data_IF_625931007433
#
_entry.id   IF_625931007433
#
_cell.length_a   1.000
_cell.length_b   1.000
_cell.length_c   1.000
_cell.angle_alpha   90.00
_cell.angle_beta   90.00
_cell.angle_gamma   90.00
#
_symmetry.space_group_name_H-M   'P 1'
#
loop_
_entity.id
_entity.type
_entity.pdbx_description
1 polymer ?
#
# COMPACT_ATOMS: atom_id res chain seq x y z
N UNK A 1 -16.40 0.46 -5.02
CA UNK A 1 -16.26 0.92 -6.79
C UNK A 1 -14.50 0.79 -6.79
N UNK A 2 -13.97 1.09 -7.99
CA UNK A 2 -11.87 1.58 -8.38
C UNK A 2 -12.65 2.83 -8.78
N UNK A 3 -12.01 3.87 -8.22
CA UNK A 3 -11.54 5.19 -8.19
C UNK A 3 -10.13 5.84 -9.20
N UNK A 4 -9.41 4.94 -8.96
CA UNK A 4 -7.73 4.98 -10.19
C UNK A 4 -6.71 5.26 -9.09
N UNK A 5 -7.07 5.09 -7.86
CA UNK A 5 -5.88 5.15 -6.76
C UNK A 5 -5.15 3.30 -7.55
N UNK A 6 -3.96 3.46 -7.34
CA UNK A 6 -2.68 2.84 -8.03
C UNK A 6 -2.64 1.66 -6.95
N UNK A 7 -2.94 1.93 -5.93
CA UNK A 7 -2.74 1.32 -4.47
C UNK A 7 -3.69 0.04 -4.17
N UNK A 8 -4.98 0.07 -5.18
CA UNK A 8 -6.00 0.14 -4.40
C UNK A 8 -6.10 -0.67 -5.85
N UNK A 9 -5.51 -0.91 -6.90
CA UNK A 9 -6.00 -1.39 -8.08
C UNK A 9 -5.54 -2.94 -7.70
N UNK A 10 -5.04 -4.09 -7.30
CA UNK A 10 -4.36 -5.27 -6.81
C UNK A 10 -5.04 -6.25 -6.78
N UNK A 11 -5.69 -5.27 -5.31
CA UNK A 11 -7.14 -5.63 -4.71
C UNK A 11 -8.41 -5.45 -5.53
N UNK A 12 -8.87 -4.44 -6.02
CA UNK A 12 -9.68 -4.69 -7.26
C UNK A 12 -9.72 -5.91 -8.16
N UNK A 13 -8.74 -5.52 -8.81
CA UNK A 13 -7.97 -6.56 -9.41
C UNK A 13 -8.93 -8.31 -8.94
N UNK A 14 -8.34 -8.57 -8.29
CA UNK A 14 -8.36 -9.77 -7.57
C UNK A 14 -9.93 -9.57 -7.33
N UNK A 15 -10.38 -8.44 -6.13
CA UNK A 15 -12.06 -9.04 -5.96
C UNK A 15 -12.71 -8.24 -7.39
N UNK A 16 -12.72 -8.18 -8.44
CA UNK A 16 -13.34 -8.14 -9.46
C UNK A 16 -13.23 -9.81 -10.30
N UNK A 17 -12.17 -10.39 -10.05
CA UNK A 17 -11.90 -11.70 -10.86
C UNK A 17 -12.60 -12.79 -9.73
N UNK A 18 -12.62 -12.47 -8.72
CA UNK A 18 -12.70 -13.57 -8.04
C UNK A 18 -14.66 -13.39 -7.62
N UNK A 19 -15.49 -12.18 -7.70
CA UNK A 19 -16.77 -11.79 -7.42
C UNK A 19 -17.00 -11.64 -8.30
N UNK A 20 -16.85 -11.07 -9.62
CA UNK A 20 -17.93 -10.37 -10.85
C UNK A 20 -17.70 -11.43 -11.64
N UNK A 21 -16.38 -11.67 -11.73
CA UNK A 21 -15.92 -12.70 -13.07
C UNK A 21 -16.43 -14.28 -12.74
N UNK A 22 -16.54 -14.29 -11.40
CA UNK A 22 -17.28 -15.59 -11.47
C UNK A 22 -18.81 -15.87 -11.83
N UNK A 23 -19.29 -14.74 -11.52
CA UNK A 23 -21.05 -14.46 -11.20
C UNK A 23 -21.79 -13.89 -12.99
N UNK A 24 -20.93 -13.25 -13.47
CA UNK A 24 -21.40 -12.50 -14.60
C UNK A 24 -20.42 -12.68 -15.47
N UNK A 25 -19.36 -13.32 -15.84
CA UNK A 25 -18.69 -13.60 -16.87
C UNK A 25 -17.86 -12.63 -17.65
N UNK A 26 -18.06 -12.21 -18.70
CA UNK A 26 -17.26 -11.45 -19.11
C UNK A 26 -17.91 -9.99 -19.93
N UNK A 27 -18.66 -10.04 -19.05
CA UNK A 27 -19.59 -8.48 -19.09
C UNK A 27 -19.18 -7.68 -18.74
N UNK A 28 -19.05 -6.19 -19.38
CA UNK A 28 -18.59 -5.28 -19.54
C UNK A 28 -18.76 -4.08 -18.54
N UNK A 29 -20.27 -4.62 -18.93
CA UNK A 29 -20.90 -3.68 -18.16
C UNK A 29 -21.03 -3.79 -16.42
N UNK A 30 -21.06 -5.02 -16.12
CA UNK A 30 -20.40 -5.46 -14.62
C UNK A 30 -19.37 -4.34 -14.52
N UNK A 31 -17.97 -4.79 -15.22
CA UNK A 31 -17.29 -4.28 -15.06
C UNK A 31 -17.08 -2.15 -15.20
N UNK A 32 -17.68 -2.03 -15.31
CA UNK A 32 -18.33 -0.48 -15.79
C UNK A 32 -18.90 -0.28 -14.38
N UNK A 33 -19.83 -0.75 -13.81
CA UNK A 33 -20.54 -0.25 -12.81
C UNK A 33 -19.30 -0.32 -11.66
N UNK A 34 -18.47 -0.85 -11.56
CA UNK A 34 -17.17 -1.06 -11.08
C UNK A 34 -16.52 -0.24 -10.36
N UNK A 35 -16.47 0.76 -12.11
CA UNK A 35 -15.62 1.62 -11.80
C UNK A 35 -16.14 3.72 -12.17
N UNK A 36 -15.33 3.97 -10.84
CA UNK A 36 -15.30 5.59 -10.84
C UNK A 36 -14.23 6.32 -10.96
N UNK A 37 -14.35 7.57 -11.44
CA UNK A 37 -13.68 8.35 -11.63
C UNK A 37 -12.69 8.58 -12.46
N UNK A 38 -11.61 8.58 -12.05
CA UNK A 38 -10.34 8.66 -13.54
C UNK A 38 -10.23 7.46 -13.94
N UNK A 39 -10.95 6.28 -13.16
CA UNK A 39 -10.75 4.81 -13.65
C UNK A 39 -11.87 4.42 -14.77
N UNK A 40 -12.60 5.28 -14.51
CA UNK A 40 -14.03 5.26 -15.72
C UNK A 40 -13.94 5.67 -16.81
N UNK A 41 -13.00 7.25 -16.32
CA UNK A 41 -12.03 7.76 -18.01
C UNK A 41 -11.31 6.99 -18.82
N UNK A 42 -10.85 5.97 -17.98
CA UNK A 42 -9.70 5.29 -18.66
C UNK A 42 -10.04 4.48 -19.41
N UNK A 43 -11.30 3.70 -19.28
CA UNK A 43 -12.08 2.86 -20.09
C UNK A 43 -12.60 3.51 -21.24
N UNK A 44 -12.99 4.76 -21.27
CA UNK A 44 -14.10 5.25 -22.10
C UNK A 44 -13.73 5.41 -23.61
N UNK A 45 -14.55 4.83 -23.89
CA UNK A 45 -14.64 4.51 -26.12
C UNK A 45 -14.53 2.94 -26.05
N UNK A 46 -14.21 2.24 -25.16
CA UNK A 46 -14.36 0.78 -24.99
C UNK A 46 -15.38 -0.13 -24.09
N UNK A 47 -16.01 0.78 -23.84
CA UNK A 47 -16.67 0.01 -22.26
C UNK A 47 -17.44 -0.82 -22.65
N UNK A 48 -17.44 -1.70 -24.11
CA UNK A 48 -18.27 -2.73 -24.60
C UNK A 48 -17.07 -3.62 -24.85
N UNK A 49 -16.17 -3.75 -24.56
CA UNK A 49 -15.33 -5.00 -24.20
C UNK A 49 -14.43 -4.79 -23.17
N UNK A 50 -14.76 -6.47 -22.04
CA UNK A 50 -14.51 -6.50 -20.73
C UNK A 50 -12.90 -6.50 -21.20
N UNK A 51 -12.55 -7.28 -21.79
CA UNK A 51 -10.86 -7.61 -22.07
C UNK A 51 -9.87 -6.48 -22.51
N UNK A 52 -10.77 -5.58 -23.56
CA UNK A 52 -10.25 -4.32 -23.57
C UNK A 52 -9.71 -3.52 -22.55
N UNK A 53 -11.18 -3.14 -21.90
CA UNK A 53 -11.33 -2.74 -20.39
C UNK A 53 -10.23 -2.57 -19.46
N UNK A 54 -10.23 -3.92 -18.97
CA UNK A 54 -9.20 -4.78 -18.21
C UNK A 54 -7.81 -4.46 -18.61
N UNK A 55 -7.63 -4.72 -19.90
CA UNK A 55 -6.02 -4.01 -20.43
C UNK A 55 -5.63 -2.41 -20.12
N UNK A 56 -6.26 -1.89 -20.62
CA UNK A 56 -6.57 -0.42 -19.74
C UNK A 56 -6.14 0.00 -19.08
N UNK A 57 -6.90 -0.66 -18.28
CA UNK A 57 -6.70 -0.39 -17.11
C UNK A 57 -5.02 -0.91 -16.31
N UNK A 58 -4.87 -2.86 -16.50
CA UNK A 58 -3.40 -3.25 -16.45
C UNK A 58 -2.82 -2.06 -16.99
N UNK A 59 -2.55 -1.34 -17.72
CA UNK A 59 -1.68 -0.66 -18.42
C UNK A 59 -1.20 0.72 -17.55
N UNK A 60 -2.52 1.26 -17.25
CA UNK A 60 -2.35 2.37 -16.53
C UNK A 60 -2.09 2.31 -14.43
N UNK A 61 -2.39 1.15 -14.27
CA UNK A 61 -2.11 1.29 -12.80
C UNK A 61 -1.84 -0.55 -12.70
N UNK A 62 -1.57 -1.22 -13.35
CA UNK A 62 -1.56 -3.00 -13.05
C UNK A 62 0.62 -2.79 -12.38
N UNK A 63 1.41 -1.87 -12.86
CA UNK A 63 2.25 -1.39 -12.44
C UNK A 63 2.75 -1.67 -10.98
N UNK A 64 3.33 -2.55 -10.47
CA UNK A 64 3.44 -2.78 -8.86
C UNK A 64 4.83 -1.85 -9.00
N UNK A 65 5.58 -1.58 -9.58
CA UNK A 65 7.00 -0.42 -9.19
C UNK A 65 6.54 0.66 -9.02
N UNK A 66 5.23 0.82 -9.43
CA UNK A 66 4.69 2.13 -9.30
C UNK A 66 4.23 2.09 -8.00
N UNK A 67 3.20 1.30 -7.22
CA UNK A 67 2.94 0.73 -5.70
C UNK A 67 4.23 1.24 -5.31
N UNK A 68 5.14 0.20 -5.43
CA UNK A 68 6.13 0.45 -4.11
C UNK A 68 6.97 1.55 -4.25
N UNK A 69 7.11 2.18 -5.55
CA UNK A 69 7.66 3.84 -5.35
C UNK A 69 6.89 4.66 -4.83
N UNK A 70 5.22 4.46 -4.95
CA UNK A 70 4.28 5.31 -3.96
C UNK A 70 4.52 4.86 -2.70
N UNK A 71 4.69 3.99 -1.99
CA UNK A 71 4.58 3.57 -0.72
C UNK A 71 5.83 3.90 0.09
N UNK A 72 7.74 4.11 -0.94
CA UNK A 72 8.49 4.34 -0.49
C UNK A 72 8.28 5.42 -0.20
N UNK A 73 8.33 6.71 -1.04
CA UNK A 73 7.79 7.74 -1.05
C UNK A 73 7.14 8.22 0.08
N UNK A 74 5.68 7.54 0.62
CA UNK A 74 5.10 8.06 1.65
C UNK A 74 5.72 8.03 3.13
N UNK A 75 6.25 6.33 2.72
CA UNK A 75 7.61 6.26 4.07
C UNK A 75 8.22 7.63 4.41
N UNK A 76 9.79 7.89 3.27
CA UNK A 76 10.23 8.78 3.39
C UNK A 76 9.64 10.70 3.61
N UNK A 77 8.33 10.64 3.44
CA UNK A 77 8.07 11.69 3.24
C UNK A 77 7.23 12.10 5.03
N UNK A 78 6.95 11.20 5.97
CA UNK A 78 6.89 11.33 7.35
C UNK A 78 7.95 12.31 8.09
N UNK A 79 7.00 12.75 9.02
CA UNK A 79 7.97 14.03 9.06
C UNK A 79 8.16 13.75 11.33
N UNK A 80 9.39 14.32 11.25
CA UNK A 80 9.63 14.20 13.02
C UNK A 80 8.08 14.47 13.73
N UNK A 81 8.12 13.77 14.47
CA UNK A 81 6.75 13.99 15.53
C UNK A 81 7.37 14.54 16.76
N UNK A 82 6.25 15.79 17.08
CA UNK A 82 6.44 16.53 18.57
C UNK A 82 6.25 15.56 19.31
N UNK A 83 6.88 15.70 20.57
CA UNK A 83 6.63 15.44 22.07
C UNK A 83 5.41 15.58 22.51
N UNK A 84 4.60 13.97 22.86
CA UNK A 84 3.32 14.66 23.63
C UNK A 84 1.75 14.16 22.35
N UNK A 85 1.80 14.47 21.03
CA UNK A 85 1.45 14.10 20.41
C UNK A 85 0.56 13.10 19.82
N UNK A 86 0.12 12.51 20.88
CA UNK A 86 0.02 10.79 20.43
C UNK A 86 -1.05 10.83 19.74
N UNK A 87 -2.16 11.70 19.39
CA UNK A 87 -3.05 11.94 17.83
C UNK A 87 -2.16 11.19 16.61
N UNK A 88 -0.78 12.22 16.47
CA UNK A 88 -0.24 12.40 15.37
C UNK A 88 0.69 10.92 15.40
N UNK A 89 0.80 10.45 16.86
CA UNK A 89 1.50 9.22 16.33
C UNK A 89 0.59 8.16 16.05
N UNK A 90 -0.73 8.12 16.69
CA UNK A 90 -1.19 7.01 15.95
C UNK A 90 -1.97 7.18 13.91
N UNK A 91 -2.11 8.22 13.92
CA UNK A 91 -1.77 8.49 12.37
C UNK A 91 -0.24 8.10 11.49
N UNK A 92 0.73 8.15 12.31
CA UNK A 92 1.44 7.53 11.99
C UNK A 92 1.70 5.75 11.93
N UNK A 93 1.52 5.45 12.64
CA UNK A 93 1.59 4.31 12.98
C UNK A 93 0.83 3.16 11.82
N UNK A 94 -0.75 4.33 12.12
CA UNK A 94 -1.76 3.45 10.58
C UNK A 94 -0.87 3.70 9.16
N UNK A 95 -0.31 5.27 9.18
CA UNK A 95 0.33 5.05 7.62
C UNK A 95 1.24 4.14 7.53
N UNK A 96 2.14 3.62 8.38
CA UNK A 96 2.97 2.91 8.00
C UNK A 96 2.64 1.23 8.18
N UNK A 97 1.60 0.94 8.82
CA UNK A 97 0.87 -0.29 8.90
C UNK A 97 0.19 -0.51 7.44
N UNK A 98 -0.64 0.85 7.08
CA UNK A 98 -0.81 1.05 5.42
C UNK A 98 -0.01 1.21 4.47
N UNK A 99 0.94 1.23 4.79
CA UNK A 99 2.30 1.16 3.66
C UNK A 99 3.10 -0.35 3.22
N UNK A 100 2.67 -1.04 4.86
CA UNK A 100 3.13 -2.58 4.92
C UNK A 100 2.37 -3.22 4.37
N UNK A 101 0.64 -2.67 4.82
CA UNK A 101 -0.11 -3.84 3.83
C UNK A 101 0.03 -3.59 2.43
N UNK A 102 0.22 -2.55 1.48
CA UNK A 102 0.34 -2.22 0.19
C UNK A 102 1.49 -3.03 -0.27
N UNK A 103 1.95 -3.26 0.01
CA UNK A 103 3.24 -3.96 -0.51
C UNK A 103 3.14 -5.51 -0.13
N UNK A 104 2.51 -6.33 0.80
CA UNK A 104 1.87 -7.49 1.44
C UNK A 104 1.55 -7.78 -0.16
N UNK A 105 0.44 -6.86 -0.40
CA UNK A 105 -0.39 -7.43 -1.20
C UNK A 105 -0.44 -7.39 -2.83
N UNK A 106 1.40 -7.10 -2.46
CA UNK A 106 1.60 -7.57 -3.95
C UNK A 106 3.16 -7.92 -4.14
N UNK A 107 2.88 -8.73 -2.83
CA UNK A 107 4.67 -9.63 -3.01
C UNK A 107 5.69 -9.06 -2.58
N UNK A 108 5.86 -7.73 -2.03
CA UNK A 108 6.90 -6.72 -2.04
C UNK A 108 7.24 -6.35 -0.86
N UNK A 109 6.58 -7.00 0.83
CA UNK A 109 6.83 -6.46 1.61
C UNK A 109 8.37 -6.36 2.15
N UNK A 110 9.13 -7.35 1.45
CA UNK A 110 10.61 -7.40 2.17
C UNK A 110 11.06 -6.18 1.44
N UNK A 111 11.25 -5.84 0.70
CA UNK A 111 11.32 -3.66 0.14
C UNK A 111 11.56 -2.93 1.59
N UNK A 112 10.51 -3.33 2.40
CA UNK A 112 10.68 -2.04 3.67
C UNK A 112 11.30 -2.80 5.04
N UNK A 113 11.81 -3.75 4.93
CA UNK A 113 13.18 -4.35 5.34
C UNK A 113 14.37 -3.95 5.26
N UNK A 114 14.44 -2.78 4.88
CA UNK A 114 15.80 -2.05 3.94
C UNK A 114 16.15 -1.25 4.86
N UNK A 115 17.95 -1.16 6.01
CA UNK A 115 18.06 -0.61 6.54
C UNK A 115 17.80 1.13 6.77
N UNK A 116 17.71 1.41 5.51
CA UNK A 116 17.46 2.65 5.30
C UNK A 116 15.92 3.34 5.31
N UNK A 117 14.42 2.81 5.38
CA UNK A 117 13.11 2.40 5.36
C UNK A 117 13.29 2.28 7.14
N UNK A 118 13.81 1.48 7.67
CA UNK A 118 13.91 1.28 9.16
C UNK A 118 14.65 2.21 9.59
N UNK A 119 15.79 2.80 9.89
CA UNK A 119 16.31 3.92 10.43
C UNK A 119 15.63 5.51 10.18
N UNK A 120 14.90 5.29 8.95
CA UNK A 120 14.16 6.55 8.49
C UNK A 120 12.83 6.51 9.89
N UNK A 121 12.15 5.84 9.81
CA UNK A 121 10.76 5.54 10.67
C UNK A 121 11.37 5.35 12.27
N UNK A 122 12.60 4.95 12.79
CA UNK A 122 13.30 5.45 13.75
C UNK A 122 13.28 6.51 14.41
N UNK A 123 14.05 7.38 12.87
CA UNK A 123 14.29 9.12 13.18
C UNK A 123 12.52 9.70 13.39
N UNK A 124 11.59 9.06 12.78
CA UNK A 124 10.35 10.01 13.08
C UNK A 124 9.52 9.80 14.59
N UNK A 125 9.79 8.70 15.38
CA UNK A 125 9.50 8.10 16.15
C UNK A 125 9.74 9.17 17.33
N UNK A 126 8.63 9.65 18.00
CA UNK A 126 8.95 10.38 19.44
C UNK A 126 10.34 9.77 20.30
N UNK A 127 10.81 10.62 21.11
CA UNK A 127 12.27 9.97 21.47
C UNK A 127 11.99 9.50 22.81
N UNK A 128 11.17 8.99 23.80
CA UNK A 128 10.49 7.91 24.24
C UNK A 128 10.78 7.22 23.35
N UNK A 129 9.52 6.39 22.65
CA UNK A 129 9.24 5.94 21.83
C UNK A 129 10.48 5.18 21.24
N UNK A 130 11.11 5.97 21.01
CA UNK A 130 12.69 5.50 20.47
C UNK A 130 13.78 4.78 21.24
N UNK A 131 13.60 5.47 22.34
CA UNK A 131 14.38 4.79 23.34
C UNK A 131 14.26 3.37 23.49
N UNK A 132 12.70 3.27 23.81
CA UNK A 132 12.64 2.23 23.97
C UNK A 132 12.51 1.03 22.92
N UNK A 133 12.58 1.79 21.68
CA UNK A 133 12.72 0.79 20.44
C UNK A 133 14.29 0.20 20.17
N UNK A 134 15.28 1.26 20.43
CA UNK A 134 16.65 0.67 20.44
C UNK A 134 17.29 -0.17 21.44
N UNK A 135 15.96 -0.07 22.85
CA UNK A 135 16.49 -1.62 23.48
C UNK A 135 16.13 -2.39 22.91
N UNK A 136 14.91 -2.66 22.48
CA UNK A 136 14.32 -4.16 21.74
C UNK A 136 14.90 -4.09 20.90
N UNK A 137 15.72 -2.87 19.74
CA UNK A 137 15.97 -3.64 18.52
C UNK A 137 17.87 -4.20 18.11
N UNK A 138 18.49 -3.92 19.43
CA UNK A 138 19.28 -4.50 19.68
C UNK A 138 19.27 -5.55 20.08
N UNK A 139 18.41 -6.48 20.46
CA UNK A 139 17.95 -7.46 20.51
C UNK A 139 17.29 -8.87 19.78
N UNK A 140 17.22 -8.20 18.16
CA UNK A 140 16.25 -8.18 17.29
C UNK A 140 17.52 -7.92 15.92
N UNK A 141 18.88 -7.17 16.09
CA UNK A 141 19.38 -7.09 15.30
C UNK A 141 19.92 -8.48 14.21
N UNK A 142 20.00 -9.89 15.14
CA UNK A 142 20.62 -10.92 14.99
C UNK A 142 18.95 -11.36 13.92
N UNK A 143 18.27 -11.04 13.72
CA UNK A 143 17.15 -11.75 12.79
C UNK A 143 16.70 -10.71 11.68
N UNK A 144 17.01 -11.64 10.38
CA UNK A 144 16.62 -10.86 9.34
C UNK A 144 15.06 -9.94 9.11
N UNK A 145 14.31 -10.09 10.37
CA UNK A 145 12.79 -9.52 10.60
C UNK A 145 12.60 -8.12 10.85
N UNK A 146 13.58 -7.32 11.07
CA UNK A 146 13.85 -5.81 11.42
C UNK A 146 12.22 -4.94 11.37
N UNK A 147 11.82 -4.88 10.24
CA UNK A 147 10.61 -4.24 10.31
C UNK A 147 10.06 -4.94 10.38
N UNK A 148 9.04 -6.42 10.13
CA UNK A 148 8.25 -6.83 11.03
C UNK A 148 8.45 -6.82 12.57
N UNK A 149 9.37 -6.72 13.10
CA UNK A 149 9.46 -6.45 14.73
C UNK A 149 9.27 -5.12 14.78
N UNK A 150 9.93 -3.89 14.36
CA UNK A 150 9.28 -2.79 14.01
C UNK A 150 8.03 -2.60 14.09
N UNK A 151 7.46 -2.66 13.23
CA UNK A 151 4.88 -2.72 13.15
C UNK A 151 4.88 -3.11 14.11
N UNK A 152 5.50 -4.06 14.55
CA UNK A 152 4.92 -5.06 15.72
C UNK A 152 4.94 -4.10 17.52
N UNK A 153 6.05 -3.17 17.29
CA UNK A 153 6.54 -2.41 18.56
C UNK A 153 5.78 -1.13 18.63
N UNK A 154 4.79 -0.70 17.32
CA UNK A 154 4.29 0.64 17.20
C UNK A 154 3.45 0.37 17.76
#
# INVERSE_FOLDING_TARGET
>A
MFNGNVRDYPRFKEDFKNLVKSVYGEDAYALKKCLSGDALQTVKGVEGNNIEMMQRLDDKYGNMRKVMDLVISDLKALKKMNEGDTKGFVKLVDQVEQCWLDLKNINLEEELNTANIVSHIERVLPNLQKREWVIKAEEVLAAKDLFPTLLKFL
#
